data_IF_279557108179
#
_entry.id   IF_279557108179
#
_cell.length_a   1.000
_cell.length_b   1.000
_cell.length_c   1.000
_cell.angle_alpha   90.00
_cell.angle_beta   90.00
_cell.angle_gamma   90.00
#
_symmetry.space_group_name_H-M   'P 1'
#
loop_
_entity.id
_entity.type
_entity.pdbx_description
1 polymer ?
#
# COMPACT_ATOMS: atom_id res chain seq x y z
N UNK A 1 8.70 -25.57 10.19
CA UNK A 1 8.75 -24.80 9.33
C UNK A 1 9.81 -24.60 8.74
N UNK A 2 10.78 -25.82 8.16
CA UNK A 2 10.54 -25.46 6.77
C UNK A 2 10.78 -25.32 6.04
N UNK A 3 12.06 -25.49 5.26
CA UNK A 3 12.52 -24.01 4.52
C UNK A 3 11.82 -24.26 3.06
N UNK A 4 10.90 -23.27 2.36
CA UNK A 4 10.56 -23.43 1.15
C UNK A 4 11.81 -23.98 0.42
N UNK A 5 11.85 -24.77 -0.86
CA UNK A 5 12.41 -25.54 -1.22
C UNK A 5 12.86 -23.96 -2.53
N UNK A 6 13.73 -23.77 -3.35
CA UNK A 6 13.90 -22.85 -4.41
C UNK A 6 14.70 -24.02 -5.43
N UNK A 7 13.23 -24.54 -6.24
CA UNK A 7 13.58 -25.37 -7.10
C UNK A 7 13.93 -24.46 -8.14
N UNK A 8 15.14 -24.46 -8.52
CA UNK A 8 15.74 -24.19 -10.26
C UNK A 8 15.14 -25.12 -11.14
N UNK A 9 14.21 -24.13 -12.16
CA UNK A 9 13.33 -25.06 -12.95
C UNK A 9 13.90 -26.18 -13.90
N UNK A 10 13.19 -27.06 -13.96
CA UNK A 10 13.36 -28.30 -14.76
C UNK A 10 14.17 -28.28 -15.69
N UNK A 11 15.78 -28.31 -16.19
CA UNK A 11 16.33 -28.38 -17.26
C UNK A 11 15.62 -29.40 -18.11
N UNK A 12 14.25 -29.49 -18.25
CA UNK A 12 13.62 -30.60 -18.87
C UNK A 12 13.54 -29.47 -20.54
N UNK A 13 13.93 -30.17 -21.40
CA UNK A 13 13.57 -29.93 -23.09
C UNK A 13 12.34 -30.17 -23.12
N UNK A 14 11.72 -29.52 -22.98
CA UNK A 14 10.39 -30.28 -23.38
C UNK A 14 9.93 -29.44 -25.53
N UNK A 15 9.75 -30.68 -25.82
CA UNK A 15 9.91 -30.42 -27.37
C UNK A 15 8.88 -30.09 -27.92
N UNK A 16 9.04 -29.59 -28.78
CA UNK A 16 7.46 -28.71 -29.53
C UNK A 16 6.38 -29.77 -29.87
N UNK A 17 6.76 -30.45 -29.55
CA UNK A 17 5.79 -31.92 -30.05
C UNK A 17 4.96 -32.23 -28.79
N UNK A 18 5.69 -31.98 -27.60
CA UNK A 18 4.76 -32.52 -26.31
C UNK A 18 4.39 -31.68 -26.04
N UNK A 19 4.89 -30.33 -26.21
CA UNK A 19 3.99 -29.17 -25.99
C UNK A 19 2.11 -28.66 -26.77
N UNK A 20 2.79 -29.48 -28.18
CA UNK A 20 1.88 -29.60 -28.81
C UNK A 20 0.74 -30.28 -28.90
N UNK A 21 0.53 -31.89 -28.33
CA UNK A 21 -0.05 -32.86 -27.50
C UNK A 21 -0.70 -32.03 -26.17
N UNK A 22 0.28 -31.22 -25.57
CA UNK A 22 -0.36 -30.95 -24.02
C UNK A 22 -1.44 -29.97 -24.78
N UNK A 23 -1.57 -29.35 -25.46
CA UNK A 23 -2.30 -28.29 -25.53
C UNK A 23 -3.06 -28.42 -26.84
N UNK A 24 -3.25 -29.34 -27.68
CA UNK A 24 -4.21 -29.68 -28.85
C UNK A 24 -5.23 -29.46 -28.28
N UNK A 25 -6.00 -29.92 -27.43
CA UNK A 25 -7.53 -29.59 -26.59
C UNK A 25 -7.59 -28.87 -26.54
N UNK A 26 -6.99 -27.83 -26.18
CA UNK A 26 -7.23 -26.25 -25.64
C UNK A 26 -7.66 -25.42 -27.27
N UNK A 27 -6.66 -26.04 -28.24
CA UNK A 27 -6.58 -24.67 -29.29
C UNK A 27 -8.04 -24.90 -29.96
N UNK A 28 -8.57 -26.56 -29.99
CA UNK A 28 -10.00 -27.12 -30.74
C UNK A 28 -11.02 -25.47 -30.10
N UNK A 29 -10.88 -25.31 -28.72
CA UNK A 29 -12.21 -24.51 -28.31
C UNK A 29 -11.76 -23.20 -28.83
N UNK A 30 -10.39 -22.79 -28.62
CA UNK A 30 -10.15 -21.60 -28.81
C UNK A 30 -10.39 -21.03 -30.37
N UNK A 31 -10.77 -21.74 -31.70
CA UNK A 31 -10.60 -21.61 -32.87
C UNK A 31 -12.31 -21.02 -33.27
N UNK A 32 -13.05 -20.46 -33.10
CA UNK A 32 -14.57 -19.77 -33.29
C UNK A 32 -14.52 -18.67 -32.64
N UNK A 33 -13.19 -17.68 -32.62
CA UNK A 33 -13.06 -16.28 -32.34
C UNK A 33 -13.65 -15.58 -33.97
N UNK A 34 -14.93 -15.49 -34.60
CA UNK A 34 -15.09 -15.38 -35.89
C UNK A 34 -14.33 -13.92 -35.94
N UNK A 35 -13.45 -13.78 -37.25
CA UNK A 35 -12.78 -12.71 -37.59
C UNK A 35 -11.75 -12.04 -36.87
N UNK A 36 -10.83 -12.67 -36.19
CA UNK A 36 -9.50 -12.10 -35.65
C UNK A 36 -8.42 -13.19 -35.30
N UNK A 37 -7.48 -12.67 -36.23
CA UNK A 37 -6.25 -13.63 -35.84
C UNK A 37 -5.26 -13.40 -34.53
N UNK A 38 -5.42 -14.81 -34.26
CA UNK A 38 -4.84 -14.91 -32.83
C UNK A 38 -3.27 -15.16 -32.79
N UNK A 39 -2.40 -13.62 -33.07
CA UNK A 39 -1.11 -14.05 -32.92
C UNK A 39 0.16 -14.60 -32.20
N UNK A 40 -0.51 -14.90 -31.11
CA UNK A 40 0.48 -15.29 -29.98
C UNK A 40 -0.80 -15.38 -28.73
N UNK A 41 0.09 -16.20 -27.62
CA UNK A 41 -1.00 -17.02 -26.68
C UNK A 41 0.03 -16.72 -25.71
N UNK A 42 0.24 -16.85 -24.18
CA UNK A 42 0.48 -16.91 -23.24
C UNK A 42 -0.13 -17.54 -21.75
N UNK A 43 0.23 -18.97 -22.03
CA UNK A 43 -0.11 -19.87 -20.96
C UNK A 43 0.64 -19.63 -19.01
N UNK A 44 -0.53 -20.26 -18.33
CA UNK A 44 -0.01 -20.14 -16.99
C UNK A 44 0.40 -21.43 -16.57
N UNK A 45 1.79 -21.82 -16.06
CA UNK A 45 1.69 -23.20 -15.46
C UNK A 45 2.05 -23.31 -13.81
N UNK A 46 1.95 -23.89 -12.84
CA UNK A 46 2.50 -23.98 -11.81
C UNK A 46 4.24 -23.50 -11.74
N UNK A 47 4.44 -22.19 -11.59
CA UNK A 47 5.75 -21.78 -11.52
C UNK A 47 6.67 -21.13 -12.93
N UNK A 48 5.86 -21.41 -13.73
CA UNK A 48 6.79 -21.07 -14.89
C UNK A 48 5.53 -20.63 -15.81
N UNK A 49 5.73 -20.70 -17.40
CA UNK A 49 4.57 -19.68 -17.99
C UNK A 49 5.20 -19.65 -19.19
N UNK A 50 4.49 -20.02 -20.38
CA UNK A 50 4.78 -20.17 -21.68
C UNK A 50 4.02 -19.59 -22.45
N UNK A 51 5.07 -19.16 -23.86
CA UNK A 51 4.35 -18.10 -24.51
C UNK A 51 4.88 -18.69 -26.05
N UNK A 52 3.30 -18.92 -26.45
CA UNK A 52 3.19 -19.23 -27.76
C UNK A 52 2.52 -18.12 -29.14
N UNK A 53 3.55 -18.07 -30.08
CA UNK A 53 3.19 -17.54 -31.23
C UNK A 53 3.59 -17.81 -32.34
N UNK A 54 2.97 -17.21 -33.34
CA UNK A 54 2.90 -17.77 -35.14
C UNK A 54 4.54 -17.08 -35.51
N UNK A 55 5.29 -17.36 -36.12
CA UNK A 55 5.98 -17.58 -36.70
C UNK A 55 6.50 -18.23 -37.73
N UNK A 56 5.67 -17.03 -38.66
CA UNK A 56 5.69 -17.81 -40.57
C UNK A 56 4.54 -19.07 -40.21
N UNK A 57 4.52 -19.82 -40.72
CA UNK A 57 3.92 -20.78 -41.12
C UNK A 57 3.71 -21.98 -39.62
N UNK A 58 4.89 -21.70 -38.85
CA UNK A 58 5.02 -22.80 -37.90
C UNK A 58 4.59 -22.16 -36.49
N UNK A 59 4.09 -22.70 -35.20
CA UNK A 59 3.69 -22.59 -33.91
C UNK A 59 5.12 -22.43 -33.22
N UNK A 60 5.17 -21.34 -32.50
CA UNK A 60 6.78 -21.73 -31.62
C UNK A 60 6.16 -21.46 -30.29
N UNK A 61 7.28 -21.98 -29.30
CA UNK A 61 6.90 -22.11 -27.60
C UNK A 61 8.23 -21.70 -27.20
N UNK A 62 8.05 -20.86 -26.08
CA UNK A 62 9.15 -20.21 -25.34
C UNK A 62 8.35 -20.25 -24.03
N UNK A 63 9.60 -20.90 -23.01
CA UNK A 63 9.03 -20.89 -21.83
C UNK A 63 9.59 -19.90 -21.15
N UNK A 64 8.88 -19.11 -20.87
CA UNK A 64 8.70 -17.56 -19.59
C UNK A 64 9.39 -18.06 -18.37
N UNK A 65 10.12 -17.12 -17.41
CA UNK A 65 9.92 -17.07 -16.06
C UNK A 65 8.95 -15.93 -15.62
N UNK A 66 9.18 -15.54 -14.46
CA UNK A 66 7.88 -14.48 -14.04
C UNK A 66 9.06 -13.50 -14.21
N UNK A 67 10.24 -13.54 -14.34
CA UNK A 67 11.01 -12.38 -14.72
C UNK A 67 10.71 -11.56 -16.43
N UNK A 68 10.60 -12.48 -17.25
CA UNK A 68 10.36 -12.17 -18.39
C UNK A 68 9.22 -11.55 -18.88
N UNK A 69 8.25 -12.03 -17.64
CA UNK A 69 6.70 -11.84 -18.39
C UNK A 69 6.55 -10.44 -17.83
N UNK A 70 7.43 -10.05 -16.16
CA UNK A 70 7.32 -8.24 -16.16
C UNK A 70 7.99 -7.55 -17.19
N UNK A 71 9.27 -7.78 -18.01
CA UNK A 71 9.27 -7.27 -18.82
C UNK A 71 8.70 -7.36 -20.03
N UNK A 72 7.82 -7.98 -20.54
CA UNK A 72 6.91 -8.02 -21.39
C UNK A 72 5.74 -7.02 -21.06
N UNK A 73 5.43 -6.96 -19.77
CA UNK A 73 4.35 -5.68 -19.69
C UNK A 73 4.52 -4.61 -19.20
N UNK A 74 6.23 -3.90 -19.28
CA UNK A 74 6.38 -2.81 -18.76
C UNK A 74 6.55 -2.42 -19.83
N UNK A 75 6.01 -2.41 -20.70
CA UNK A 75 5.88 -1.24 -22.10
C UNK A 75 4.36 -0.68 -22.08
N UNK A 76 3.61 -0.88 -21.30
CA UNK A 76 2.26 -0.27 -21.36
C UNK A 76 2.40 0.84 -20.19
N UNK A 77 2.18 1.98 -20.82
CA UNK A 77 2.57 3.04 -20.11
C UNK A 77 1.28 3.19 -18.56
N UNK A 78 1.98 2.53 -17.71
CA UNK A 78 1.74 3.04 -16.14
C UNK A 78 1.89 4.08 -16.29
N UNK A 79 1.06 5.22 -16.29
CA UNK A 79 0.99 6.59 -16.17
C UNK A 79 0.36 6.88 -14.48
N UNK A 80 1.08 7.53 -13.55
CA UNK A 80 0.28 8.04 -12.55
C UNK A 80 -0.52 9.37 -12.33
N UNK A 81 -0.34 9.69 -13.53
CA UNK A 81 -0.66 11.17 -13.51
C UNK A 81 0.44 12.19 -13.16
N UNK A 82 0.41 13.33 -12.91
CA UNK A 82 1.42 14.26 -12.20
C UNK A 82 1.23 13.62 -10.45
N UNK A 83 2.53 13.21 -9.94
CA UNK A 83 2.60 13.09 -8.37
C UNK A 83 2.09 14.26 -7.99
N UNK A 84 1.54 13.70 -6.49
CA UNK A 84 1.47 15.60 -5.81
C UNK A 84 2.56 15.49 -4.84
N UNK A 85 2.85 16.92 -4.34
CA UNK A 85 3.57 17.05 -3.70
C UNK A 85 3.90 16.17 -2.45
N UNK A 86 4.11 15.72 -1.67
CA UNK A 86 5.12 15.03 -0.42
C UNK A 86 4.15 13.14 -0.61
N UNK A 87 4.64 12.66 -1.72
CA UNK A 87 4.31 11.93 -2.15
C UNK A 87 5.71 11.14 -1.89
N UNK A 88 5.73 10.01 -1.17
CA UNK A 88 6.57 9.17 -0.78
C UNK A 88 7.11 7.64 -1.50
N UNK A 89 5.86 7.40 -1.44
CA UNK A 89 6.26 5.85 -2.18
C UNK A 89 4.58 5.60 -3.23
N UNK A 90 4.73 4.60 -4.23
CA UNK A 90 3.74 4.41 -4.75
C UNK A 90 3.95 2.92 -5.46
N UNK A 91 3.04 1.96 -5.15
CA UNK A 91 3.14 0.75 -5.96
C UNK A 91 1.92 -0.02 -6.16
N UNK A 92 2.05 -0.44 -7.45
CA UNK A 92 0.66 -1.61 -7.57
C UNK A 92 1.14 -3.33 -7.43
N UNK A 93 0.38 -3.75 -6.22
CA UNK A 93 0.62 -5.11 -5.91
C UNK A 93 -1.09 -6.04 -6.39
N UNK A 94 -0.85 -7.16 -6.11
CA UNK A 94 -1.47 -8.26 -6.43
C UNK A 94 -3.04 -7.70 -5.12
N UNK A 95 -2.31 -7.09 -3.86
CA UNK A 95 -4.01 -6.57 -3.21
C UNK A 95 -4.32 -5.13 -3.44
N UNK A 96 -4.05 -4.67 -4.35
CA UNK A 96 -4.03 -3.76 -5.27
C UNK A 96 -2.95 -1.97 -5.21
N UNK A 97 -3.85 -0.91 -5.27
CA UNK A 97 -2.25 0.09 -5.27
C UNK A 97 -2.45 0.67 -4.07
N UNK A 98 -1.00 0.74 -3.52
CA UNK A 98 -0.73 1.05 -2.16
C UNK A 98 0.26 2.55 -2.76
N UNK A 99 -0.26 3.34 -1.98
CA UNK A 99 0.42 5.00 -1.82
C UNK A 99 0.46 5.56 -0.52
N UNK A 100 1.42 6.12 -0.64
CA UNK A 100 2.32 6.44 0.46
C UNK A 100 2.61 8.08 0.70
N UNK A 101 2.49 8.86 1.45
CA UNK A 101 1.99 10.39 1.49
C UNK A 101 2.86 11.02 2.81
N UNK A 102 4.08 11.19 2.49
CA UNK A 102 4.25 12.27 3.46
C UNK A 102 3.59 13.74 4.04
N UNK A 103 2.74 14.10 5.35
CA UNK A 103 2.43 15.25 5.83
C UNK A 103 3.52 15.94 6.71
N UNK A 104 3.60 17.09 6.03
CA UNK A 104 5.16 17.61 7.20
C UNK A 104 3.61 18.41 8.73
N UNK A 105 4.71 18.67 9.30
CA UNK A 105 4.34 19.34 10.11
C UNK A 105 3.95 20.82 10.19
N UNK A 106 2.32 20.60 10.75
CA UNK A 106 1.63 21.89 10.11
C UNK A 106 0.36 22.19 11.36
N UNK A 107 -0.16 23.58 11.73
CA UNK A 107 -1.11 23.41 12.13
C UNK A 107 -2.97 22.94 11.48
N UNK A 108 -3.41 22.70 12.33
CA UNK A 108 -4.89 22.39 11.60
C UNK A 108 -5.59 22.38 12.80
N UNK A 109 -7.25 22.95 12.39
CA UNK A 109 -8.45 22.70 13.04
C UNK A 109 -9.21 21.53 12.49
N UNK A 110 -9.05 20.47 13.69
CA UNK A 110 -10.42 19.65 13.70
C UNK A 110 -11.74 19.69 14.21
N UNK A 111 -12.48 18.92 14.31
CA UNK A 111 -13.95 18.64 14.77
C UNK A 111 -14.34 17.92 15.89
N UNK A 112 -14.48 17.92 16.96
CA UNK A 112 -15.10 16.77 17.86
C UNK A 112 -16.38 16.87 17.92
N UNK A 113 -17.04 15.45 18.00
CA UNK A 113 -17.98 14.94 17.74
C UNK A 113 -19.36 16.27 18.94
N UNK A 114 -19.08 16.91 19.40
CA UNK A 114 -19.71 17.69 20.55
C UNK A 114 -19.47 19.33 19.87
N UNK A 115 -19.43 19.49 18.45
CA UNK A 115 -19.54 20.71 17.91
C UNK A 115 -18.22 21.86 18.25
N UNK A 116 -17.28 21.26 18.96
CA UNK A 116 -15.85 21.97 19.40
C UNK A 116 -14.64 21.64 18.24
N UNK A 117 -14.54 22.80 17.90
CA UNK A 117 -13.35 23.12 16.85
C UNK A 117 -11.55 22.78 18.12
N UNK A 118 -10.64 22.30 17.68
CA UNK A 118 -9.48 22.74 18.43
C UNK A 118 -8.56 22.54 17.47
N UNK A 119 -7.78 24.24 17.55
CA UNK A 119 -6.38 24.03 16.42
C UNK A 119 -5.14 23.79 17.39
N UNK A 120 -4.53 22.73 16.00
CA UNK A 120 -3.68 22.13 17.13
C UNK A 120 -1.98 21.89 16.18
N UNK A 121 -1.16 22.06 16.48
CA UNK A 121 0.03 21.32 15.21
C UNK A 121 0.30 20.20 15.60
N UNK A 122 0.01 19.16 14.56
CA UNK A 122 0.82 18.14 14.45
C UNK A 122 1.92 18.35 14.50
N UNK A 123 2.52 16.82 14.16
CA UNK A 123 3.81 16.42 14.42
C UNK A 123 3.77 15.73 13.05
N UNK A 124 5.36 15.70 12.03
CA UNK A 124 5.57 15.23 10.85
C UNK A 124 4.42 13.65 11.00
N UNK A 125 3.66 13.16 9.81
CA UNK A 125 2.71 12.53 9.48
C UNK A 125 3.30 11.41 8.56
N UNK A 126 3.16 9.74 8.48
CA UNK A 126 2.91 9.24 7.18
C UNK A 126 1.81 8.79 7.39
N UNK A 127 1.08 9.00 6.49
CA UNK A 127 -0.37 8.47 5.73
C UNK A 127 0.03 7.97 4.23
N UNK A 128 -0.90 6.18 4.97
CA UNK A 128 -0.75 5.34 3.30
C UNK A 128 -1.97 4.91 3.47
N UNK A 129 -2.83 4.58 2.12
CA UNK A 129 -3.54 3.57 1.85
C UNK A 129 -3.27 2.77 1.03
N UNK A 130 -4.37 1.34 0.86
CA UNK A 130 -4.59 0.47 0.30
C UNK A 130 -6.13 0.04 0.03
N UNK A 131 -6.26 0.06 -1.17
CA UNK A 131 -7.77 -0.13 -1.49
C UNK A 131 -8.45 1.08 -0.93
N UNK A 132 -9.50 0.87 0.10
CA UNK A 132 -10.30 1.54 1.25
C UNK A 132 -9.56 1.63 2.39
N UNK A 133 -8.94 1.18 3.01
CA UNK A 133 -7.83 0.76 4.28
C UNK A 133 -6.42 1.37 4.16
N UNK A 134 -6.55 2.37 5.05
CA UNK A 134 -6.03 3.79 5.30
C UNK A 134 -5.22 3.61 7.02
N UNK A 135 -3.89 4.20 6.97
CA UNK A 135 -3.16 4.09 8.44
C UNK A 135 -2.35 5.51 8.37
N UNK A 136 -2.24 5.56 9.52
CA UNK A 136 -1.37 6.81 9.87
C UNK A 136 -0.53 6.42 11.14
N UNK A 137 0.47 7.14 10.73
CA UNK A 137 1.81 7.03 11.78
C UNK A 137 2.09 8.81 12.28
N UNK A 138 2.88 8.90 13.65
CA UNK A 138 3.13 10.12 13.71
C UNK A 138 5.06 10.03 13.22
N UNK A 139 6.01 10.67 13.09
CA UNK A 139 7.39 11.03 13.13
C UNK A 139 7.71 11.79 13.82
N UNK A 140 9.22 11.75 14.70
CA UNK A 140 9.88 12.44 15.49
C UNK A 140 10.62 13.34 14.90
N UNK A 141 10.96 13.56 13.28
CA UNK A 141 11.70 14.29 12.63
C UNK A 141 11.13 14.90 11.39
N UNK A 142 11.15 15.71 10.63
CA UNK A 142 10.73 16.35 9.33
C UNK A 142 11.18 15.72 8.22
N UNK A 143 12.42 14.85 8.52
CA UNK A 143 13.12 14.66 7.14
C UNK A 143 13.47 12.81 7.85
N UNK A 144 12.42 12.02 7.79
CA UNK A 144 12.19 10.37 7.85
C UNK A 144 13.17 9.70 6.76
N UNK A 145 13.82 8.79 7.10
CA UNK A 145 14.03 7.32 5.78
C UNK A 145 13.05 6.59 6.46
N UNK A 146 12.91 5.66 5.37
CA UNK A 146 12.36 4.30 5.64
C UNK A 146 12.63 3.57 6.99
N UNK A 147 13.93 3.77 7.64
CA UNK A 147 14.28 3.20 9.36
C UNK A 147 13.72 3.96 10.10
N UNK A 148 13.64 5.14 9.75
CA UNK A 148 12.73 5.77 11.21
C UNK A 148 11.98 5.58 11.78
N UNK A 149 11.51 5.16 12.83
CA UNK A 149 10.77 4.72 14.11
C UNK A 149 9.53 5.11 13.73
N UNK A 150 8.14 4.73 13.62
CA UNK A 150 7.19 4.97 13.40
C UNK A 150 6.88 5.28 15.46
N UNK A 151 6.02 6.21 15.39
CA UNK A 151 4.75 6.78 16.37
C UNK A 151 3.39 6.98 16.24
N UNK A 152 2.86 6.43 17.38
CA UNK A 152 1.06 6.34 17.33
C UNK A 152 1.04 7.74 17.00
N UNK A 153 0.13 7.80 16.37
CA UNK A 153 -0.54 8.94 15.15
C UNK A 153 -1.36 9.96 16.80
N UNK A 154 -1.10 10.71 16.93
CA UNK A 154 -1.43 12.03 18.34
C UNK A 154 -3.10 12.62 17.97
N UNK A 155 -3.61 11.54 17.26
CA UNK A 155 -4.98 11.70 16.67
C UNK A 155 -6.03 10.90 17.03
N UNK A 156 -7.37 10.81 17.27
CA UNK A 156 -8.52 10.17 17.88
C UNK A 156 -8.87 9.55 16.60
N UNK A 157 -9.38 8.43 16.37
CA UNK A 157 -10.12 7.58 15.97
C UNK A 157 -8.48 6.69 14.87
N UNK A 158 -7.38 6.82 15.16
CA UNK A 158 -6.36 5.83 14.55
C UNK A 158 -6.05 4.43 15.33
N UNK A 159 -5.73 3.80 15.27
CA UNK A 159 -5.29 2.40 16.51
C UNK A 159 -4.19 3.12 16.35
N UNK A 160 -3.56 2.68 17.80
CA UNK A 160 -2.25 2.91 18.36
C UNK A 160 -1.16 1.91 17.99
N UNK A 161 -1.61 0.43 17.81
CA UNK A 161 -0.59 -0.46 17.79
C UNK A 161 -0.68 -0.02 15.95
N UNK A 162 -1.67 -0.48 15.42
CA UNK A 162 -1.73 -0.88 13.55
C UNK A 162 -1.57 0.70 13.02
N UNK A 163 -1.78 1.98 13.78
CA UNK A 163 -1.61 2.74 12.84
C UNK A 163 -3.38 3.04 12.00
N UNK A 164 -4.06 1.60 11.64
CA UNK A 164 -5.26 1.63 10.86
C UNK A 164 -6.35 3.17 11.44
N UNK A 165 -7.06 3.66 10.53
CA UNK A 165 -8.03 4.71 10.85
C UNK A 165 -9.51 3.74 11.35
N UNK A 166 -10.35 4.31 11.50
CA UNK A 166 -11.74 4.27 11.79
C UNK A 166 -12.12 5.50 10.96
N UNK A 167 -13.02 4.99 10.55
CA UNK A 167 -13.41 5.81 9.36
C UNK A 167 -15.23 6.34 9.98
N UNK A 168 -15.83 5.69 10.49
CA UNK A 168 -17.04 5.37 11.33
C UNK A 168 -17.90 5.04 10.14
N UNK A 169 -18.69 6.19 9.86
CA UNK A 169 -20.03 6.08 8.73
C UNK A 169 -19.40 6.88 7.47
N UNK A 170 -17.85 7.36 7.02
CA UNK A 170 -17.37 7.92 5.83
C UNK A 170 -16.59 7.13 5.39
N UNK A 171 -16.86 6.80 3.67
CA UNK A 171 -16.57 6.19 2.77
C UNK A 171 -15.40 6.59 1.76
N UNK A 172 -13.68 6.37 2.74
CA UNK A 172 -12.34 6.95 1.90
C UNK A 172 -12.51 6.82 0.55
N UNK A 173 -12.25 7.15 -0.08
CA UNK A 173 -11.61 6.83 -2.31
C UNK A 173 -10.59 5.71 -1.86
N UNK A 174 -10.54 5.14 -3.26
CA UNK A 174 -9.76 3.48 -3.18
C UNK A 174 -8.52 4.44 -3.11
N UNK A 175 -7.49 3.97 -2.49
CA UNK A 175 -5.92 4.55 -2.62
C UNK A 175 -5.51 4.73 -4.09
N UNK A 176 -5.22 5.78 -4.16
CA UNK A 176 -4.24 5.96 -5.44
C UNK A 176 -3.46 7.40 -5.41
N UNK A 177 -2.23 7.84 -5.98
CA UNK A 177 -1.81 8.74 -6.11
C UNK A 177 -2.53 10.51 -6.48
N UNK A 178 -3.79 10.24 -6.93
CA UNK A 178 -5.00 11.20 -7.54
C UNK A 178 -5.87 11.48 -6.06
N UNK A 179 -6.12 10.82 -5.54
CA UNK A 179 -6.81 10.38 -4.61
C UNK A 179 -6.77 10.58 -3.26
N UNK A 180 -5.19 10.14 -2.25
CA UNK A 180 -4.49 10.17 -1.60
C UNK A 180 -5.29 11.47 -0.34
N UNK A 181 -4.78 12.73 -1.46
CA UNK A 181 -5.17 14.24 -0.56
C UNK A 181 -6.33 13.85 -0.49
N UNK A 182 -7.30 13.63 -1.14
CA UNK A 182 -8.68 14.02 -0.73
C UNK A 182 -9.23 12.66 0.75
N UNK A 183 -8.54 11.55 0.57
CA UNK A 183 -8.74 10.89 1.45
C UNK A 183 -7.76 11.39 2.74
N UNK A 184 -7.09 12.27 2.69
CA UNK A 184 -6.45 12.56 3.99
C UNK A 184 -7.34 14.15 4.12
N UNK A 185 -7.78 14.98 3.25
CA UNK A 185 -8.62 15.97 3.99
C UNK A 185 -10.12 14.81 4.02
N UNK A 186 -10.60 14.22 3.99
CA UNK A 186 -11.57 13.67 4.29
C UNK A 186 -11.26 13.21 6.06
N UNK A 187 -10.27 12.56 6.34
CA UNK A 187 -9.90 12.18 7.73
C UNK A 187 -10.17 13.47 8.64
N UNK A 188 -9.13 14.50 8.27
CA UNK A 188 -8.57 15.56 8.91
C UNK A 188 -10.31 16.08 9.23
N UNK A 189 -10.75 16.52 8.67
CA UNK A 189 -12.01 17.03 7.94
C UNK A 189 -13.30 16.34 8.98
N UNK A 190 -13.00 15.26 9.25
CA UNK A 190 -14.36 14.55 9.89
C UNK A 190 -13.96 14.63 11.55
N UNK A 191 -15.61 14.57 11.88
CA UNK A 191 -15.41 14.99 13.44
C UNK A 191 -14.69 13.68 13.98
N UNK A 192 -13.71 14.29 14.93
CA UNK A 192 -13.43 12.80 16.07
C UNK A 192 -14.05 12.51 17.08
N UNK A 193 -13.81 11.01 17.71
CA UNK A 193 -15.08 10.90 18.54
C UNK A 193 -14.03 10.74 19.84
N UNK A 194 -14.59 9.46 20.82
CA UNK A 194 -13.82 9.18 21.49
C UNK A 194 -13.12 7.71 21.56
N UNK A 195 -13.36 7.39 19.85
CA UNK A 195 -12.67 6.28 19.85
C UNK A 195 -11.21 5.94 19.60
N UNK A 196 -10.84 4.90 20.19
CA UNK A 196 -9.27 4.80 19.96
C UNK A 196 -8.49 5.66 20.74
N UNK A 197 -8.60 6.60 21.83
CA UNK A 197 -7.92 7.74 22.03
C UNK A 197 -6.46 7.31 23.00
N UNK A 198 -6.44 6.12 23.19
CA UNK A 198 -5.15 5.40 24.43
C UNK A 198 -3.84 5.32 23.73
N UNK A 199 -2.76 5.60 24.52
CA UNK A 199 -1.37 5.07 23.79
C UNK A 199 -1.04 5.66 22.48
N UNK A 200 -1.15 7.16 22.95
CA UNK A 200 -0.55 7.91 22.15
C UNK A 200 0.10 9.49 22.55
N UNK A 201 -0.04 9.45 23.87
CA UNK A 201 0.86 10.62 24.30
C UNK A 201 1.04 10.07 25.78
N UNK A 202 2.42 10.29 25.91
CA UNK A 202 2.75 9.93 27.14
C UNK A 202 2.57 10.90 28.44
N UNK A 203 2.31 11.76 28.16
CA UNK A 203 1.68 12.88 29.50
C UNK A 203 0.31 12.03 29.59
N UNK A 204 -0.79 11.95 28.88
CA UNK A 204 -1.96 11.89 28.96
C UNK A 204 -2.79 9.92 28.36
N UNK A 205 -3.35 9.87 29.43
CA UNK A 205 -3.92 8.33 28.66
C UNK A 205 -5.06 8.75 27.86
N UNK A 206 -5.51 9.62 27.82
CA UNK A 206 -6.71 9.68 27.00
C UNK A 206 -6.00 11.24 25.90
N UNK A 207 -5.56 11.12 24.65
CA UNK A 207 -5.29 12.14 23.55
C UNK A 207 -5.87 12.99 23.30
N UNK A 208 -7.29 13.07 23.89
CA UNK A 208 -8.36 14.64 24.03
C UNK A 208 -7.92 15.54 24.45
N UNK A 209 -7.33 14.98 25.53
CA UNK A 209 -6.54 15.71 26.82
C UNK A 209 -5.22 16.78 26.66
N UNK A 210 -5.06 15.71 25.54
CA UNK A 210 -3.19 16.70 25.01
C UNK A 210 -3.91 17.32 23.82
N UNK A 211 -4.92 17.38 23.19
CA UNK A 211 -5.19 18.23 22.01
C UNK A 211 -6.02 19.16 22.60
N UNK A 212 -6.53 19.40 23.72
CA UNK A 212 -7.36 20.12 24.36
C UNK A 212 -6.24 21.16 24.78
N UNK A 213 -5.13 20.98 25.44
CA UNK A 213 -4.13 21.43 26.05
C UNK A 213 -3.58 21.95 25.18
N UNK A 214 -3.12 21.47 24.02
CA UNK A 214 -2.27 21.86 22.93
C UNK A 214 -3.02 23.26 22.53
N UNK A 215 -4.27 23.39 22.10
CA UNK A 215 -5.45 24.47 21.75
C UNK A 215 -5.41 25.30 22.64
N UNK A 216 -6.07 25.02 24.00
CA UNK A 216 -5.77 26.14 25.37
C UNK A 216 -4.15 27.01 25.15
N UNK A 217 -3.08 26.09 25.33
CA UNK A 217 -2.13 26.70 25.25
C UNK A 217 -1.64 27.60 23.88
N UNK A 218 -2.06 27.24 22.87
CA UNK A 218 -1.85 28.06 21.63
C UNK A 218 -0.74 27.76 21.01
N UNK A 219 -0.35 26.25 21.30
CA UNK A 219 1.00 25.77 20.77
C UNK A 219 1.19 25.95 19.51
N UNK A 220 2.54 25.86 19.11
CA UNK A 220 2.75 25.95 17.22
C UNK A 220 3.42 25.15 17.31
N UNK A 221 4.05 24.19 17.80
CA UNK A 221 4.50 23.10 17.61
C UNK A 221 4.01 21.75 18.52
N UNK A 222 3.91 20.52 17.95
CA UNK A 222 3.66 19.28 18.36
C UNK A 222 4.67 18.86 19.31
N UNK A 223 4.81 18.41 21.30
CA UNK A 223 5.48 18.06 21.74
C UNK A 223 6.14 16.85 21.16
N UNK A 224 7.46 16.60 20.53
CA UNK A 224 7.50 15.39 20.08
C UNK A 224 8.20 14.15 20.95
N UNK A 225 8.44 14.88 22.54
CA UNK A 225 8.72 14.09 22.96
C UNK A 225 7.81 13.32 23.77
N UNK A 226 6.87 13.67 23.59
CA UNK A 226 5.43 13.04 23.99
C UNK A 226 4.66 12.11 23.20
N UNK A 227 5.12 12.04 21.86
CA UNK A 227 5.00 10.52 21.21
C UNK A 227 5.41 9.15 21.63
N UNK A 228 4.29 8.56 21.30
CA UNK A 228 4.73 7.07 22.12
C UNK A 228 5.22 6.27 20.79
N UNK A 229 6.77 5.84 20.97
CA UNK A 229 7.13 4.54 20.00
C UNK A 229 6.18 3.51 19.56
N UNK A 230 6.24 2.73 18.38
CA UNK A 230 5.66 1.83 18.20
C UNK A 230 6.61 0.65 18.36
N UNK A 231 7.94 1.14 18.66
CA UNK A 231 9.46 0.36 18.35
C UNK A 231 9.81 -0.12 17.14
N UNK A 232 9.07 0.25 16.24
CA UNK A 232 9.19 -0.11 14.99
C UNK A 232 9.08 0.74 13.96
N UNK A 233 9.89 0.83 12.91
CA UNK A 233 10.13 1.62 11.56
C UNK A 233 9.10 1.19 10.81
N UNK A 234 8.74 2.80 10.02
CA UNK A 234 7.78 3.01 8.56
C UNK A 234 7.90 1.92 7.83
N UNK A 235 9.36 1.45 6.93
CA UNK A 235 9.06 0.54 6.74
C UNK A 235 9.08 -0.85 6.53
N UNK A 236 8.71 -1.33 8.19
CA UNK A 236 8.33 -2.39 8.55
C UNK A 236 7.07 -2.21 9.14
N UNK A 237 6.13 -1.21 9.12
CA UNK A 237 4.86 -0.94 8.95
C UNK A 237 4.54 -1.51 7.83
N UNK A 238 5.05 -0.41 6.41
CA UNK A 238 4.87 -0.25 5.33
C UNK A 238 4.60 -1.71 5.04
N UNK A 239 5.73 -2.35 5.05
CA UNK A 239 5.59 -3.75 4.86
C UNK A 239 4.75 -4.83 4.93
N UNK A 240 4.61 -4.67 6.52
CA UNK A 240 3.09 -5.42 7.04
C UNK A 240 2.00 -5.52 6.54
N UNK A 241 1.94 -4.03 5.87
CA UNK A 241 0.98 -3.74 5.15
C UNK A 241 0.70 -4.26 3.63
N UNK A 242 1.64 -4.18 2.89
CA UNK A 242 1.89 -4.69 1.47
C UNK A 242 2.02 -6.52 1.35
N UNK A 243 2.81 -7.01 2.43
CA UNK A 243 2.90 -8.05 2.13
C UNK A 243 2.36 -8.95 3.18
N UNK A 244 1.40 -8.61 4.01
CA UNK A 244 0.83 -9.32 5.07
C UNK A 244 1.84 -9.65 6.06
N UNK A 245 1.23 -10.08 7.47
CA UNK A 245 2.51 -10.50 8.72
C UNK A 245 2.80 -11.61 8.72
N UNK A 246 3.51 -12.15 7.31
CA UNK A 246 4.92 -12.93 6.80
C UNK A 246 5.94 -12.37 7.52
N UNK A 247 6.11 -13.45 8.33
CA UNK A 247 7.48 -13.29 9.54
C UNK A 247 9.16 -12.89 8.29
N UNK A 248 8.94 -11.66 8.13
CA UNK A 248 10.60 -11.08 7.39
C UNK A 248 11.55 -11.24 9.25
N UNK A 249 12.12 -12.54 9.58
CA UNK A 249 13.11 -12.58 10.32
C UNK A 249 14.34 -12.21 9.77
N UNK A 250 15.08 -11.36 9.60
CA UNK A 250 16.44 -11.18 9.77
C UNK A 250 17.07 -12.25 10.53
#
# INVERSE_FOLDING_TARGET
MERLPTSSPPSTHLTAQIVEQILAPVQQERLSLSGTSIQAALLFMEGWYLFQYQAGSQTQYKCLDAATLRTAFSHDPIDSGFLPPNLWRWALTPQGTWVVQLIAAQQVTIAHDNDTSFTIPLPPLVFAGCQQEYYLWALNTPNPTPDSIAFAAPLPNVNAGTGEICWGNNNPPIAHPTTIVAAWNLFIQSPFSHHWTGGKSKQFRDICQQIQTLDRNRRRRYPLPDLISTQVSIDTCLNRLIYGSTNFAH
#
